data_IF_004430757145
#
_entry.id   IF_004430757145
#
_cell.length_a   1.000
_cell.length_b   1.000
_cell.length_c   1.000
_cell.angle_alpha   90.00
_cell.angle_beta   90.00
_cell.angle_gamma   90.00
#
_symmetry.space_group_name_H-M   'P 1'
#
loop_
_entity.id
_entity.type
_entity.pdbx_description
1 polymer ?
#
# COMPACT_ATOMS: atom_id res chain seq x y z
N UNK A 1 -19.41 0.07 -28.58
CA UNK A 1 -18.16 0.86 -27.96
C UNK A 1 -16.82 -0.94 -27.73
N UNK A 2 -17.33 -1.97 -27.50
CA UNK A 2 -16.66 -3.18 -26.76
C UNK A 2 -16.21 -3.86 -27.84
N UNK A 3 -17.25 -3.90 -29.12
CA UNK A 3 -16.68 -4.59 -30.51
C UNK A 3 -15.29 -4.22 -31.37
N UNK A 4 -16.20 -3.28 -31.69
CA UNK A 4 -14.55 -2.34 -33.00
C UNK A 4 -13.53 -2.42 -32.08
N UNK A 5 -13.21 -1.81 -30.92
CA UNK A 5 -11.96 -1.70 -30.18
C UNK A 5 -11.67 -2.68 -30.11
N UNK A 6 -12.28 -4.71 -30.01
CA UNK A 6 -11.23 -5.43 -30.18
C UNK A 6 -11.54 -6.12 -31.36
N UNK A 7 -11.99 -5.62 -32.37
CA UNK A 7 -11.60 -5.59 -33.99
C UNK A 7 -10.37 -5.08 -34.29
N UNK A 8 -10.32 -3.49 -34.11
CA UNK A 8 -9.36 -2.79 -34.03
C UNK A 8 -7.68 -3.51 -33.47
N UNK A 9 -7.89 -3.78 -32.20
CA UNK A 9 -6.60 -4.21 -31.61
C UNK A 9 -6.17 -5.93 -32.06
N UNK A 10 -6.97 -6.17 -32.97
CA UNK A 10 -7.04 -7.80 -33.11
C UNK A 10 -5.86 -7.76 -34.47
N UNK A 11 -6.29 -6.51 -35.01
CA UNK A 11 -5.60 -6.30 -36.60
C UNK A 11 -4.46 -5.45 -36.04
N UNK A 12 -4.06 -4.54 -35.18
CA UNK A 12 -2.62 -4.60 -35.02
C UNK A 12 -1.71 -5.18 -34.37
N UNK A 13 -2.33 -5.97 -33.47
CA UNK A 13 -1.53 -7.35 -33.07
C UNK A 13 -0.81 -8.24 -34.17
N UNK A 14 -1.52 -8.55 -35.06
CA UNK A 14 -1.45 -9.12 -36.00
C UNK A 14 -0.42 -8.43 -37.04
N UNK A 15 -0.53 -7.50 -37.05
CA UNK A 15 0.43 -6.70 -38.23
C UNK A 15 2.06 -6.46 -37.69
N UNK A 16 1.84 -6.02 -36.03
CA UNK A 16 2.99 -6.29 -35.19
C UNK A 16 3.82 -7.66 -35.11
N UNK A 17 2.80 -8.61 -34.65
CA UNK A 17 3.79 -10.19 -34.97
C UNK A 17 4.02 -10.72 -36.59
N UNK A 18 3.91 -9.83 -37.33
CA UNK A 18 4.19 -10.33 -38.69
C UNK A 18 5.37 -9.39 -38.78
N UNK A 19 5.36 -8.47 -38.18
CA UNK A 19 6.58 -6.89 -38.65
C UNK A 19 7.65 -7.97 -37.63
N UNK A 20 7.41 -8.31 -36.80
CA UNK A 20 8.57 -9.26 -35.85
C UNK A 20 9.52 -10.05 -36.74
N UNK A 21 8.98 -10.49 -37.12
CA UNK A 21 9.54 -11.69 -38.10
C UNK A 21 10.71 -10.87 -39.24
N UNK A 22 10.32 -9.95 -39.45
CA UNK A 22 11.20 -8.85 -40.78
C UNK A 22 12.30 -7.93 -40.02
N UNK A 23 12.00 -7.50 -38.73
CA UNK A 23 12.62 -6.48 -38.05
C UNK A 23 13.86 -7.09 -37.46
N UNK A 24 14.93 -6.20 -36.96
CA UNK A 24 16.25 -6.25 -36.14
C UNK A 24 16.50 -4.89 -35.34
N UNK A 25 17.06 -5.57 -34.56
CA UNK A 25 18.15 -4.19 -33.79
C UNK A 25 16.97 -3.45 -33.17
N UNK A 26 16.99 -2.05 -33.10
CA UNK A 26 16.15 -1.21 -32.09
C UNK A 26 14.69 -1.20 -32.89
N UNK A 27 13.99 -1.22 -34.20
CA UNK A 27 12.80 -1.43 -34.88
C UNK A 27 12.75 -3.10 -33.78
N UNK A 28 13.09 -3.86 -33.82
CA UNK A 28 12.37 -5.24 -33.09
C UNK A 28 12.46 -4.82 -31.65
N UNK A 29 12.83 -3.96 -30.92
CA UNK A 29 12.77 -3.72 -29.67
C UNK A 29 11.31 -2.93 -29.46
N UNK A 30 11.55 -1.81 -30.17
CA UNK A 30 10.08 -1.21 -30.71
C UNK A 30 9.06 -1.89 -30.41
N UNK A 31 8.87 -2.82 -31.75
CA UNK A 31 7.68 -3.88 -32.23
C UNK A 31 7.69 -4.58 -30.84
N UNK A 32 8.53 -5.55 -30.01
CA UNK A 32 8.19 -6.05 -28.93
C UNK A 32 7.39 -5.50 -27.72
N UNK A 33 7.81 -3.78 -27.44
CA UNK A 33 7.44 -2.44 -26.66
C UNK A 33 5.76 -2.59 -26.86
N UNK A 34 5.93 -2.14 -28.06
CA UNK A 34 4.30 -2.37 -28.53
C UNK A 34 3.15 -3.68 -28.39
N UNK A 35 3.68 -4.74 -28.98
CA UNK A 35 3.48 -6.08 -28.09
C UNK A 35 3.43 -6.02 -26.84
N UNK A 36 3.95 -6.01 -25.83
CA UNK A 36 4.17 -6.21 -24.27
C UNK A 36 3.13 -5.33 -23.51
N UNK A 37 2.90 -4.11 -24.34
CA UNK A 37 1.49 -3.12 -23.97
C UNK A 37 0.02 -3.28 -24.59
N UNK A 38 0.35 -4.32 -25.36
CA UNK A 38 -1.12 -4.83 -25.94
C UNK A 38 -1.47 -5.77 -24.76
N UNK A 39 -0.64 -6.68 -24.62
CA UNK A 39 -0.81 -8.10 -24.26
C UNK A 39 -1.05 -7.17 -22.44
N UNK A 40 -0.28 -6.28 -21.78
CA UNK A 40 -0.44 -6.07 -20.41
C UNK A 40 -1.82 -5.33 -20.66
N UNK A 41 -2.42 -4.32 -21.59
CA UNK A 41 -3.93 -4.18 -21.97
C UNK A 41 -4.93 -5.37 -21.64
N UNK A 42 -4.49 -6.67 -22.09
CA UNK A 42 -5.55 -7.93 -22.07
C UNK A 42 -4.81 -8.28 -20.63
N UNK A 43 -4.54 -8.04 -19.78
CA UNK A 43 -4.18 -8.67 -18.72
C UNK A 43 -3.40 -10.31 -18.37
N UNK A 44 -2.84 -9.85 -19.56
CA UNK A 44 -1.73 -11.46 -20.07
C UNK A 44 -0.51 -10.49 -19.72
N UNK A 45 -0.18 -10.61 -18.54
CA UNK A 45 1.10 -10.60 -17.53
C UNK A 45 2.03 -11.32 -17.96
N UNK A 46 2.33 -12.79 -18.46
CA UNK A 46 3.34 -13.25 -18.25
C UNK A 46 3.29 -13.10 -19.81
N UNK A 47 2.92 -12.92 -21.16
CA UNK A 47 3.13 -12.54 -22.16
C UNK A 47 4.42 -11.13 -22.14
N UNK A 48 3.29 -10.24 -21.79
CA UNK A 48 4.13 -8.80 -21.51
C UNK A 48 5.42 -8.63 -20.62
N UNK A 49 5.60 -9.98 -20.19
CA UNK A 49 6.68 -10.16 -19.11
C UNK A 49 7.90 -10.96 -20.53
N UNK A 50 7.56 -11.70 -20.89
CA UNK A 50 8.21 -12.25 -22.10
C UNK A 50 8.87 -11.65 -23.07
N UNK A 51 8.16 -10.46 -23.33
CA UNK A 51 8.08 -9.28 -24.58
C UNK A 51 9.14 -8.12 -24.23
N UNK A 52 8.52 -7.80 -22.92
CA UNK A 52 9.75 -6.89 -21.84
C UNK A 52 11.13 -7.39 -22.12
N UNK A 53 10.99 -8.73 -21.26
CA UNK A 53 13.07 -8.91 -21.51
C UNK A 53 13.49 -9.24 -22.95
N UNK A 54 12.75 -9.47 -23.79
CA UNK A 54 13.27 -9.12 -25.27
C UNK A 54 13.58 -7.80 -25.83
N UNK A 55 12.77 -7.10 -24.96
CA UNK A 55 13.43 -5.60 -25.68
C UNK A 55 14.46 -4.78 -24.87
N UNK A 56 14.20 -5.44 -23.86
CA UNK A 56 15.43 -5.13 -22.15
C UNK A 56 16.85 -5.68 -22.96
N UNK A 57 16.86 -6.97 -23.65
CA UNK A 57 18.37 -7.64 -24.05
C UNK A 57 18.60 -7.05 -25.31
N UNK A 58 17.70 -6.68 -25.94
CA UNK A 58 18.01 -6.01 -27.51
C UNK A 58 18.88 -4.54 -27.20
N UNK A 59 17.91 -3.89 -26.29
CA UNK A 59 18.65 -2.32 -25.76
C UNK A 59 19.78 -2.41 -25.36
N UNK A 60 19.89 -3.44 -24.27
CA UNK A 60 21.64 -3.52 -23.94
C UNK A 60 22.59 -3.78 -24.96
N UNK A 61 22.20 -4.89 -25.98
CA UNK A 61 22.66 -5.10 -26.87
C UNK A 61 23.25 -4.06 -28.02
N UNK A 62 22.53 -2.90 -28.03
CA UNK A 62 22.76 -2.06 -28.49
C UNK A 62 23.73 -0.84 -27.92
N UNK A 63 23.49 -0.61 -26.74
CA UNK A 63 24.15 0.06 -25.47
C UNK A 63 23.10 1.26 -24.79
N UNK A 64 23.08 0.46 -23.83
CA UNK A 64 22.66 1.27 -22.50
C UNK A 64 22.12 2.52 -22.53
N UNK A 65 23.24 3.44 -22.82
CA UNK A 65 23.69 4.75 -22.25
C UNK A 65 23.38 5.98 -23.47
N UNK A 66 22.83 5.26 -25.24
CA UNK A 66 21.78 5.38 -26.29
C UNK A 66 20.27 5.20 -25.65
N UNK A 67 20.34 4.05 -24.87
CA UNK A 67 18.16 3.73 -25.10
C UNK A 67 18.00 3.66 -23.47
N UNK A 68 18.25 4.77 -22.31
CA UNK A 68 18.02 5.01 -21.46
C UNK A 68 16.28 5.00 -21.22
N UNK A 69 15.61 6.00 -22.02
CA UNK A 69 14.21 6.39 -21.83
C UNK A 69 13.43 4.93 -22.35
N UNK A 70 13.28 3.93 -23.64
CA UNK A 70 13.64 2.74 -23.81
C UNK A 70 13.11 1.85 -22.50
N UNK A 71 14.86 2.24 -22.08
CA UNK A 71 14.93 1.03 -21.34
C UNK A 71 14.04 1.12 -19.94
N UNK A 72 13.70 2.30 -19.18
CA UNK A 72 12.81 2.49 -18.68
C UNK A 72 11.42 2.33 -18.85
N UNK A 73 10.93 2.38 -20.21
CA UNK A 73 9.82 2.31 -20.62
C UNK A 73 9.36 0.49 -20.20
N UNK A 74 10.35 -0.04 -20.88
CA UNK A 74 10.37 -1.63 -21.22
C UNK A 74 10.66 -1.80 -19.65
N UNK A 75 11.25 -1.55 -18.60
CA UNK A 75 11.08 -2.03 -17.38
C UNK A 75 10.08 -1.51 -16.72
N UNK A 76 9.64 -0.68 -17.04
CA UNK A 76 8.21 0.28 -16.44
C UNK A 76 7.09 -0.80 -16.42
N UNK A 77 6.85 -1.80 -17.83
CA UNK A 77 6.07 -2.76 -18.15
C UNK A 77 6.52 -4.14 -17.58
N UNK A 78 7.70 -4.23 -17.23
CA UNK A 78 8.14 -5.27 -16.18
C UNK A 78 7.62 -5.25 -14.83
N UNK A 79 7.81 -4.08 -14.29
CA UNK A 79 7.67 -4.22 -12.93
C UNK A 79 6.15 -4.33 -12.69
N UNK A 80 5.24 -3.08 -13.44
CA UNK A 80 3.58 -3.56 -13.45
C UNK A 80 3.26 -4.72 -13.85
N UNK A 81 3.57 -5.80 -14.51
CA UNK A 81 3.63 -7.33 -14.87
C UNK A 81 3.62 -7.95 -13.58
N UNK A 82 4.47 -7.81 -13.05
CA UNK A 82 5.29 -8.18 -11.94
C UNK A 82 4.09 -8.01 -10.72
N UNK A 83 3.84 -7.35 -10.73
CA UNK A 83 3.10 -6.67 -9.52
C UNK A 83 1.80 -7.61 -9.64
N UNK A 84 1.61 -7.20 -10.66
CA UNK A 84 -0.53 -7.41 -10.87
C UNK A 84 -0.51 -9.27 -10.25
N UNK A 85 1.01 -9.84 -10.86
CA UNK A 85 0.64 -11.54 -10.62
C UNK A 85 1.29 -11.42 -8.96
N UNK A 86 1.21 -10.23 -8.44
CA UNK A 86 1.43 -10.77 -7.11
C UNK A 86 3.38 -10.76 -6.68
N UNK A 87 4.03 -10.59 -8.04
CA UNK A 87 5.65 -10.85 -7.40
C UNK A 87 6.12 -9.50 -7.26
N UNK A 88 5.80 -8.83 -5.58
CA UNK A 88 6.40 -7.75 -5.44
C UNK A 88 7.66 -7.69 -5.73
N UNK A 89 8.21 -8.83 -4.29
CA UNK A 89 9.84 -8.77 -4.51
C UNK A 89 10.39 -8.48 -5.85
N UNK A 90 10.28 -8.78 -7.38
CA UNK A 90 11.22 -8.65 -8.19
C UNK A 90 10.44 -7.28 -8.43
N UNK A 91 8.96 -6.88 -8.63
CA UNK A 91 9.13 -5.59 -8.88
C UNK A 91 9.18 -4.36 -8.61
N UNK A 92 9.68 -4.67 -7.23
CA UNK A 92 10.34 -3.90 -6.38
C UNK A 92 11.59 -3.42 -6.57
N UNK A 93 12.50 -4.82 -6.80
CA UNK A 93 13.85 -5.13 -7.32
C UNK A 93 13.83 -4.31 -9.19
N UNK A 94 12.70 -4.59 -9.65
CA UNK A 94 12.72 -4.23 -10.98
C UNK A 94 12.46 -2.49 -11.20
N UNK A 95 11.65 -2.12 -10.19
CA UNK A 95 11.40 -0.61 -9.54
C UNK A 95 13.12 0.26 -9.04
N UNK A 96 14.07 -0.77 -8.15
CA UNK A 96 15.32 0.06 -8.08
C UNK A 96 15.79 0.06 -9.32
N UNK A 97 16.14 -0.89 -10.59
CA UNK A 97 16.70 -1.02 -11.73
C UNK A 97 16.57 0.51 -12.52
N UNK A 98 15.27 0.69 -12.79
CA UNK A 98 14.88 1.91 -12.92
C UNK A 98 14.85 3.52 -12.26
N UNK A 99 14.83 2.97 -11.27
CA UNK A 99 15.56 4.44 -10.27
C UNK A 99 17.24 4.76 -10.85
N UNK A 100 17.89 3.71 -10.91
CA UNK A 100 19.33 3.59 -11.24
C UNK A 100 19.48 4.51 -12.53
N UNK A 101 18.83 3.90 -13.81
CA UNK A 101 18.43 4.39 -15.24
C UNK A 101 18.20 6.18 -14.87
N UNK A 102 17.07 6.49 -14.23
CA UNK A 102 16.49 7.98 -14.16
C UNK A 102 18.19 8.82 -12.96
N UNK A 103 18.70 7.87 -12.46
CA UNK A 103 19.90 8.44 -11.82
C UNK A 103 21.24 9.03 -13.21
N UNK A 104 20.78 8.03 -13.97
CA UNK A 104 22.14 8.26 -15.49
C UNK A 104 21.55 9.16 -16.68
N UNK A 105 20.26 9.28 -16.13
CA UNK A 105 19.58 10.53 -17.14
C UNK A 105 19.58 11.88 -16.53
N UNK A 106 19.81 11.94 -15.50
CA UNK A 106 19.84 13.06 -14.43
C UNK A 106 18.13 13.56 -13.87
N UNK A 107 17.31 12.75 -14.32
CA UNK A 107 16.19 12.57 -13.88
C UNK A 107 15.35 12.44 -12.52
N UNK A 108 15.83 13.61 -11.66
CA UNK A 108 15.26 13.76 -10.55
C UNK A 108 13.71 12.93 -10.01
N UNK A 109 12.99 13.66 -10.79
CA UNK A 109 11.21 13.26 -10.93
C UNK A 109 11.11 11.85 -10.82
N UNK A 110 11.64 10.89 -11.96
CA UNK A 110 11.59 9.55 -12.30
C UNK A 110 12.46 8.58 -11.71
N UNK A 111 13.29 9.30 -11.00
CA UNK A 111 14.07 8.16 -9.64
C UNK A 111 13.28 8.98 -8.36
N UNK A 112 12.34 9.63 -8.14
CA UNK A 112 11.83 9.73 -6.65
C UNK A 112 10.61 8.63 -7.25
N UNK A 113 10.02 8.71 -8.24
CA UNK A 113 8.92 7.97 -8.19
C UNK A 113 8.94 6.70 -8.51
N UNK A 114 10.54 6.21 -9.07
CA UNK A 114 10.78 4.83 -9.01
C UNK A 114 11.03 4.25 -7.69
N UNK A 115 11.75 4.95 -6.83
CA UNK A 115 12.22 4.55 -5.31
C UNK A 115 10.48 4.23 -4.49
N UNK A 116 10.00 5.80 -4.47
CA UNK A 116 8.30 5.25 -4.00
C UNK A 116 7.53 4.07 -4.72
N UNK A 117 7.44 3.77 -5.71
CA UNK A 117 6.91 2.77 -6.49
C UNK A 117 7.63 1.26 -5.61
N UNK A 118 8.94 1.11 -6.00
CA UNK A 118 9.95 0.29 -5.26
C UNK A 118 9.27 0.06 -3.44
N UNK A 119 9.30 1.00 -3.13
CA UNK A 119 9.16 1.23 -1.57
C UNK A 119 7.47 0.73 -1.14
N UNK A 120 7.05 0.70 -2.16
CA UNK A 120 5.06 0.33 -1.73
C UNK A 120 5.26 -1.64 -1.90
N UNK A 121 6.10 -1.63 -2.86
CA UNK A 121 6.35 -3.67 -3.09
C UNK A 121 7.27 -4.17 -2.31
N UNK A 122 7.61 -3.58 -1.54
CA UNK A 122 8.90 -3.78 -0.40
C UNK A 122 7.86 -3.68 0.93
N UNK A 123 6.91 -3.09 0.96
CA UNK A 123 6.04 -2.94 2.00
C UNK A 123 5.25 -4.14 1.77
N UNK A 124 4.51 -4.37 0.81
CA UNK A 124 3.79 -5.76 0.50
C UNK A 124 4.56 -7.35 0.99
N UNK A 125 5.64 -7.30 0.63
CA UNK A 125 6.58 -7.94 1.04
C UNK A 125 7.34 -8.01 2.30
N UNK A 126 7.03 -6.89 3.47
CA UNK A 126 7.42 -7.00 4.55
C UNK A 126 8.78 -6.74 4.55
N UNK A 127 9.00 -6.47 3.79
CA UNK A 127 10.60 -5.65 3.90
C UNK A 127 11.01 -4.38 4.32
N UNK A 128 10.31 -4.43 5.63
CA UNK A 128 9.58 -2.58 6.47
C UNK A 128 10.99 -1.62 6.05
N UNK A 129 12.65 -2.06 6.32
CA UNK A 129 13.76 -1.59 6.35
C UNK A 129 14.16 -1.17 5.37
N UNK A 130 14.11 -1.52 3.79
CA UNK A 130 14.02 -1.25 2.57
C UNK A 130 12.67 -0.06 1.96
N UNK A 131 11.44 -0.80 2.27
CA UNK A 131 10.43 0.63 2.19
C UNK A 131 10.64 2.13 2.83
N UNK A 132 11.36 1.72 4.33
CA UNK A 132 11.66 2.97 4.60
C UNK A 132 12.88 3.59 4.01
N UNK A 133 13.73 2.91 3.68
CA UNK A 133 14.81 3.96 2.98
C UNK A 133 14.72 4.05 1.42
N UNK A 134 13.49 3.57 0.44
CA UNK A 134 13.04 4.07 -0.39
C UNK A 134 12.02 5.56 -0.03
N UNK A 135 11.68 5.38 0.46
CA UNK A 135 10.27 6.67 1.03
C UNK A 135 11.42 7.49 1.23
N UNK A 136 12.51 7.66 2.58
CA UNK A 136 13.50 8.40 2.85
C UNK A 136 14.29 8.89 1.54
N UNK A 137 14.81 7.84 0.54
CA UNK A 137 15.29 8.56 -0.55
C UNK A 137 14.70 9.45 -1.09
N UNK A 138 13.01 9.15 -1.71
CA UNK A 138 12.40 9.85 -1.97
C UNK A 138 12.28 11.27 -1.55
N UNK A 139 12.01 11.25 -0.55
CA UNK A 139 11.47 12.75 0.87
C UNK A 139 12.60 13.85 0.27
N UNK A 140 13.86 12.66 0.49
CA UNK A 140 15.45 13.38 0.56
C UNK A 140 16.05 14.12 -0.33
N UNK A 141 15.25 13.53 -1.47
CA UNK A 141 16.06 14.25 -3.22
C UNK A 141 14.89 15.65 -3.35
N UNK A 142 15.91 16.25 -3.83
CA UNK A 142 15.64 18.03 -4.24
C UNK A 142 14.49 18.08 -5.63
N UNK A 143 12.89 17.62 -4.89
CA UNK A 143 12.39 17.93 -6.14
C UNK A 143 11.98 20.05 -5.97
N UNK A 144 12.11 19.92 -7.08
CA UNK A 144 11.50 21.56 -7.20
C UNK A 144 9.55 21.67 -7.18
N UNK A 145 8.93 20.29 -7.68
CA UNK A 145 7.60 20.33 -7.52
C UNK A 145 6.64 20.00 -6.48
N UNK A 146 7.69 19.79 -5.21
CA UNK A 146 7.33 18.64 -4.54
C UNK A 146 5.56 20.05 -3.37
N UNK A 147 4.95 19.09 -3.15
CA UNK A 147 3.85 19.79 -2.72
C UNK A 147 3.65 19.45 -1.73
N UNK A 148 2.93 20.05 -0.53
CA UNK A 148 2.65 19.27 0.51
C UNK A 148 1.82 18.12 0.91
N UNK A 149 0.97 18.25 -0.54
CA UNK A 149 0.92 16.93 -0.28
C UNK A 149 1.33 15.73 -0.44
N UNK A 150 2.48 15.65 -1.96
CA UNK A 150 3.21 14.87 -1.98
C UNK A 150 4.39 13.97 -0.72
N UNK A 151 5.08 15.35 0.01
CA UNK A 151 5.59 15.50 0.75
C UNK A 151 4.92 14.94 2.18
N UNK A 152 3.26 14.75 2.19
CA UNK A 152 3.19 13.99 3.45
C UNK A 152 2.82 12.91 3.29
N UNK A 153 2.75 12.50 1.77
CA UNK A 153 2.13 10.96 1.43
C UNK A 153 3.60 10.45 1.81
N UNK A 154 4.98 10.58 1.45
CA UNK A 154 6.12 10.32 2.20
C UNK A 154 6.03 10.22 3.22
N UNK A 155 5.86 11.23 4.23
CA UNK A 155 6.38 10.80 5.76
C UNK A 155 5.50 9.96 6.13
N UNK A 156 3.61 9.30 5.58
CA UNK A 156 3.04 8.88 6.25
C UNK A 156 3.54 7.54 5.90
N UNK A 157 4.27 7.29 4.68
CA UNK A 157 4.39 6.02 4.51
C UNK A 157 6.33 5.54 4.81
N UNK A 158 6.86 6.59 5.49
CA UNK A 158 8.10 6.35 6.31
C UNK A 158 7.12 6.11 8.10
N UNK A 159 6.13 6.79 8.26
CA UNK A 159 5.80 6.56 9.34
C UNK A 159 5.47 5.07 10.08
N UNK A 160 4.63 4.44 8.68
CA UNK A 160 4.12 3.32 8.89
C UNK A 160 4.97 2.07 8.94
N UNK A 161 6.20 2.03 7.79
CA UNK A 161 7.61 1.30 7.84
C UNK A 161 8.23 1.42 9.52
N UNK A 162 8.52 2.57 9.75
CA UNK A 162 9.05 2.63 11.32
C UNK A 162 7.75 2.10 12.19
N UNK A 163 6.94 1.95 11.85
CA UNK A 163 5.79 1.43 13.20
C UNK A 163 5.96 -0.07 12.74
N UNK A 164 6.34 -0.45 11.87
CA UNK A 164 6.56 -2.02 11.45
C UNK A 164 7.71 -2.90 12.46
N UNK A 165 8.45 -1.71 11.84
CA UNK A 165 9.76 -1.61 12.81
C UNK A 165 9.78 -1.75 14.38
N UNK A 166 9.06 -1.05 14.95
CA UNK A 166 8.60 -0.85 16.19
C UNK A 166 9.26 0.42 16.58
N UNK A 167 9.24 1.16 15.58
CA UNK A 167 10.19 2.56 15.97
C UNK A 167 9.14 3.74 15.62
N UNK A 168 8.08 3.18 17.00
CA UNK A 168 6.65 4.18 17.31
C UNK A 168 6.85 5.27 17.90
N UNK A 169 7.81 5.88 18.57
CA UNK A 169 7.70 7.24 18.28
C UNK A 169 8.83 8.00 17.34
N UNK A 170 9.76 7.59 16.69
CA UNK A 170 9.42 8.10 15.35
C UNK A 170 8.28 7.86 14.06
N UNK A 171 7.79 6.98 14.54
CA UNK A 171 6.30 7.02 13.48
C UNK A 171 5.39 8.11 14.11
N UNK A 172 5.44 8.41 15.08
CA UNK A 172 4.54 9.37 15.81
C UNK A 172 5.12 10.46 14.70
N UNK A 173 6.38 10.88 15.03
CA UNK A 173 6.71 12.50 14.40
C UNK A 173 6.63 12.22 13.14
N UNK A 174 6.84 11.21 12.31
CA UNK A 174 6.47 11.12 10.60
C UNK A 174 5.02 11.36 10.26
N UNK A 175 3.92 10.50 11.50
CA UNK A 175 2.63 10.89 11.12
C UNK A 175 2.36 12.43 11.93
N UNK A 176 2.74 12.48 12.14
CA UNK A 176 2.39 13.89 12.98
C UNK A 176 2.88 15.40 11.75
N UNK A 177 3.99 15.32 11.17
CA UNK A 177 4.37 15.90 10.45
C UNK A 177 3.29 15.34 8.96
N UNK A 178 3.44 14.66 8.48
CA UNK A 178 2.71 14.32 7.26
C UNK A 178 1.03 14.82 7.47
N UNK A 179 0.15 14.70 8.99
CA UNK A 179 -0.82 15.61 9.11
C UNK A 179 -0.84 17.04 8.81
N UNK A 180 0.19 17.56 9.37
CA UNK A 180 0.61 18.90 9.46
C UNK A 180 0.72 19.45 7.69
N UNK A 181 1.43 18.71 7.13
CA UNK A 181 1.22 18.72 5.48
C UNK A 181 -0.25 18.64 4.85
N UNK A 182 -0.70 17.53 4.93
CA UNK A 182 -2.13 17.49 4.42
C UNK A 182 -3.17 18.36 5.25
N UNK A 183 -3.30 19.42 6.07
CA UNK A 183 -3.94 20.43 6.45
C UNK A 183 -3.68 21.67 5.52
N UNK A 184 -2.10 21.55 5.58
CA UNK A 184 -1.50 22.46 4.64
C UNK A 184 -2.60 22.42 3.22
N UNK A 185 -2.21 20.99 2.45
CA UNK A 185 -2.75 20.71 1.18
C UNK A 185 -4.47 21.18 1.63
N UNK A 186 -5.23 21.49 2.35
CA UNK A 186 -6.57 21.05 2.73
C UNK A 186 -7.04 19.72 2.16
N UNK A 187 -6.53 18.88 2.71
CA UNK A 187 -6.99 17.01 2.08
C UNK A 187 -7.33 16.64 3.38
N UNK A 188 -8.69 16.53 3.92
CA UNK A 188 -9.07 16.15 4.90
C UNK A 188 -9.11 14.65 5.41
N UNK A 189 -8.81 13.99 3.79
CA UNK A 189 -9.12 12.64 4.33
C UNK A 189 -7.80 12.17 4.64
N UNK A 190 -6.85 12.57 4.21
CA UNK A 190 -5.35 12.23 4.33
C UNK A 190 -4.86 12.68 5.89
N UNK A 191 -5.36 14.08 6.10
CA UNK A 191 -5.72 14.38 8.12
C UNK A 191 -6.05 12.98 8.78
N UNK A 192 -7.00 12.08 8.24
CA UNK A 192 -7.74 11.56 8.63
C UNK A 192 -6.99 10.08 8.55
N UNK A 193 -6.21 9.61 7.80
CA UNK A 193 -4.99 8.80 7.66
C UNK A 193 -4.25 8.85 7.96
N UNK A 194 -4.01 10.12 8.72
CA UNK A 194 -2.34 10.05 9.31
C UNK A 194 -3.24 10.38 11.00
N UNK A 195 -4.27 10.60 11.38
CA UNK A 195 -4.93 10.23 12.76
C UNK A 195 -5.21 9.08 13.23
N UNK A 196 -5.05 8.37 11.98
CA UNK A 196 -5.47 6.44 12.60
C UNK A 196 -3.85 6.14 12.75
N UNK A 197 -3.11 6.32 12.00
CA UNK A 197 -1.39 6.02 12.34
C UNK A 197 -0.99 6.46 13.67
N UNK A 198 -1.28 7.68 13.92
CA UNK A 198 -0.97 8.33 15.23
C UNK A 198 -1.76 7.60 16.42
N UNK A 199 -3.11 7.52 16.48
CA UNK A 199 -3.69 6.54 17.50
C UNK A 199 -2.72 5.52 17.69
N UNK A 200 -2.49 4.37 16.53
CA UNK A 200 -2.29 3.26 16.79
C UNK A 200 -0.57 3.30 17.40
N UNK A 201 0.46 4.14 16.94
CA UNK A 201 1.88 4.52 17.28
C UNK A 201 1.55 4.79 18.87
N UNK A 202 0.51 5.63 19.43
CA UNK A 202 0.65 6.13 20.48
C UNK A 202 -0.12 4.90 21.51
N UNK A 203 -0.74 4.21 20.56
CA UNK A 203 -1.40 2.64 21.49
C UNK A 203 -0.09 2.69 22.33
N UNK A 204 0.83 1.36 20.87
CA UNK A 204 1.47 0.98 21.04
C UNK A 204 2.89 1.18 21.90
N UNK A 205 3.42 2.62 22.42
CA UNK A 205 3.92 3.05 23.52
C UNK A 205 2.57 3.22 24.90
N UNK A 206 1.77 2.65 24.85
CA UNK A 206 0.90 3.29 26.15
C UNK A 206 0.21 4.68 26.61
N UNK A 207 0.41 5.27 25.36
CA UNK A 207 -0.06 6.83 25.55
C UNK A 207 -1.43 6.99 25.46
N UNK A 208 -2.16 6.09 26.17
CA UNK A 208 -3.71 6.43 26.44
C UNK A 208 -4.47 7.77 26.11
N UNK A 209 -4.43 8.83 26.68
CA UNK A 209 -4.83 10.19 26.30
C UNK A 209 -4.54 10.61 24.40
N UNK A 210 -3.04 10.43 24.27
CA UNK A 210 -3.42 10.67 23.12
C UNK A 210 -3.13 10.08 21.63
N UNK A 211 -3.65 9.05 22.15
CA UNK A 211 -4.48 7.80 21.30
C UNK A 211 -5.57 8.21 21.31
N UNK A 212 -6.45 8.33 22.52
CA UNK A 212 -7.79 8.81 22.44
C UNK A 212 -8.03 10.25 21.75
N UNK A 213 -7.22 10.87 22.12
CA UNK A 213 -7.18 12.32 21.08
C UNK A 213 -7.34 12.41 19.69
N UNK A 214 -6.46 11.44 18.75
CA UNK A 214 -6.28 11.21 17.84
C UNK A 214 -7.74 10.23 17.06
N UNK A 215 -7.73 9.25 17.63
CA UNK A 215 -9.35 8.40 17.75
C UNK A 215 -10.46 9.10 17.61
N UNK A 216 -10.80 9.89 18.58
CA UNK A 216 -11.43 10.69 17.98
C UNK A 216 -11.71 11.44 17.03
N UNK A 217 -10.86 12.08 16.73
CA UNK A 217 -10.14 13.00 14.83
C UNK A 217 -10.65 11.96 14.17
N UNK A 218 -10.26 10.73 14.16
CA UNK A 218 -10.55 9.89 13.25
C UNK A 218 -12.26 8.95 13.19
N UNK A 219 -12.64 9.08 14.40
CA UNK A 219 -14.25 8.77 14.78
C UNK A 219 -14.94 9.79 13.92
N UNK A 220 -14.66 11.25 14.16
CA UNK A 220 -15.55 12.13 13.90
C UNK A 220 -15.64 12.44 12.31
N UNK A 221 -14.46 11.80 11.84
CA UNK A 221 -14.34 12.17 10.00
C UNK A 221 -15.09 10.80 9.46
N UNK A 222 -14.86 9.90 9.98
CA UNK A 222 -15.98 8.71 9.38
C UNK A 222 -16.93 9.14 9.58
N UNK A 223 -17.72 9.84 10.20
CA UNK A 223 -18.96 9.88 10.31
C UNK A 223 -19.57 11.14 10.02
N UNK A 224 -19.17 12.05 9.29
CA UNK A 224 -19.06 12.75 8.53
C UNK A 224 -19.18 12.44 7.29
N UNK A 225 -18.45 11.66 6.51
CA UNK A 225 -17.86 10.85 5.44
C UNK A 225 -18.73 9.86 5.29
N UNK A 226 -19.74 9.52 6.15
CA UNK A 226 -20.29 8.23 6.15
C UNK A 226 -20.62 7.09 5.47
N UNK A 227 -19.19 6.47 5.89
CA UNK A 227 -18.13 5.19 5.02
C UNK A 227 -18.51 4.53 6.79
N UNK A 228 -19.38 3.41 6.37
CA UNK A 228 -19.34 2.54 7.90
C UNK A 228 -18.33 1.85 8.26
N UNK A 229 -17.33 1.66 7.06
CA UNK A 229 -16.32 0.47 7.15
C UNK A 229 -15.18 1.39 7.35
N UNK A 230 -14.99 2.33 7.38
CA UNK A 230 -13.85 4.15 7.92
C UNK A 230 -14.62 3.62 9.40
N UNK A 231 -16.10 4.08 9.90
CA UNK A 231 -16.49 4.24 11.21
C UNK A 231 -16.21 3.08 11.84
N UNK A 232 -16.11 1.82 11.29
CA UNK A 232 -15.62 0.47 12.14
C UNK A 232 -14.86 0.33 12.79
N UNK A 233 -13.37 1.00 11.62
CA UNK A 233 -12.19 1.07 11.75
C UNK A 233 -11.29 1.92 12.83
N UNK A 234 -12.66 3.03 13.27
CA UNK A 234 -12.17 4.23 13.95
C UNK A 234 -12.98 3.96 15.05
N UNK A 235 -13.47 3.42 15.19
CA UNK A 235 -14.33 2.40 16.54
C UNK A 235 -13.36 1.79 16.91
N UNK A 236 -12.58 1.21 16.84
CA UNK A 236 -11.70 -0.17 16.97
C UNK A 236 -11.03 0.65 17.53
N UNK A 237 -10.33 1.54 16.76
CA UNK A 237 -9.37 2.20 17.25
C UNK A 237 -9.61 3.61 18.82
N UNK A 238 -10.92 4.27 18.46
CA UNK A 238 -11.21 4.39 19.97
C UNK A 238 -11.40 3.45 20.97
N UNK A 239 -11.61 2.35 20.68
CA UNK A 239 -12.30 1.39 22.06
C UNK A 239 -10.91 0.70 22.67
N UNK A 240 -9.62 1.00 21.59
CA UNK A 240 -8.65 0.54 22.08
C UNK A 240 -7.61 1.67 23.26
N UNK A 241 -8.07 2.94 22.55
CA UNK A 241 -7.47 4.08 23.68
C UNK A 241 -8.51 4.07 25.04
N UNK A 242 -9.79 3.90 24.58
CA UNK A 242 -10.69 3.63 25.89
C UNK A 242 -9.94 2.94 27.02
N UNK A 243 -9.21 1.68 26.42
CA UNK A 243 -9.14 0.32 27.31
C UNK A 243 -7.75 1.01 27.77
N UNK A 244 -6.76 1.54 27.07
CA UNK A 244 -5.58 2.39 27.61
C UNK A 244 -5.59 3.20 28.66
N UNK A 245 -6.75 4.06 28.62
CA UNK A 245 -7.31 5.19 29.69
C UNK A 245 -8.01 4.29 31.10
N UNK A 246 -8.00 2.52 30.95
CA UNK A 246 -9.03 2.31 32.24
C UNK A 246 -10.48 2.49 31.85
N UNK A 247 -11.21 3.33 30.80
CA UNK A 247 -12.53 3.49 30.79
C UNK A 247 -13.08 2.49 30.12
N UNK A 248 -13.75 1.75 30.55
CA UNK A 248 -14.08 0.13 30.42
C UNK A 248 -14.93 -0.23 29.62
N UNK A 249 -16.26 1.00 30.57
CA UNK A 249 -17.56 0.63 29.70
C UNK A 249 -17.37 1.34 28.55
N UNK A 250 -16.71 2.64 28.06
CA UNK A 250 -16.70 3.15 26.88
C UNK A 250 -15.47 2.61 25.83
N UNK A 251 -14.60 1.65 26.31
CA UNK A 251 -14.49 1.03 25.48
C UNK A 251 -15.07 -0.01 24.70
N UNK A 252 -16.11 -0.67 25.88
CA UNK A 252 -16.92 -2.36 25.75
C UNK A 252 -18.09 -1.53 24.51
N UNK A 253 -18.78 -0.28 24.99
CA UNK A 253 -19.54 0.14 23.81
C UNK A 253 -18.77 0.37 22.54
N UNK A 254 -17.78 0.69 22.10
CA UNK A 254 -17.01 1.00 21.33
C UNK A 254 -16.27 0.02 20.21
N UNK A 255 -16.60 -1.05 21.01
CA UNK A 255 -15.38 -2.20 20.61
C UNK A 255 -16.59 -3.39 19.81
N UNK A 256 -17.87 -3.29 21.19
CA UNK A 256 -19.32 -3.80 20.48
C UNK A 256 -19.11 -3.35 18.98
N UNK A 257 -19.50 -2.28 18.83
CA UNK A 257 -20.00 -1.15 17.86
C UNK A 257 -19.03 -1.61 16.54
N UNK A 258 -17.53 -1.85 16.70
CA UNK A 258 -17.10 -1.81 15.78
C UNK A 258 -17.10 -3.36 15.31
N UNK A 259 -17.38 -4.82 16.06
CA UNK A 259 -17.50 -5.95 15.32
C UNK A 259 -18.43 -5.81 14.63
N UNK A 260 -19.99 -5.29 15.10
CA UNK A 260 -21.23 -5.38 14.73
C UNK A 260 -20.99 -4.38 13.10
N UNK A 261 -20.57 -3.26 12.94
CA UNK A 261 -19.85 -3.20 11.65
C UNK A 261 -18.92 -3.78 10.60
N UNK A 262 -17.94 -4.24 11.07
CA UNK A 262 -16.61 -4.88 10.56
C UNK A 262 -17.02 -6.28 10.26
N UNK A 263 -18.01 -7.00 10.79
CA UNK A 263 -18.73 -8.32 10.49
C UNK A 263 -19.91 -7.95 9.63
N UNK A 264 -20.11 -7.08 9.05
CA UNK A 264 -21.09 -7.02 7.98
C UNK A 264 -20.35 -6.77 6.34
N UNK A 265 -19.03 -6.75 6.50
CA UNK A 265 -18.29 -6.29 5.04
C UNK A 265 -18.30 -7.69 4.16
N UNK A 266 -18.46 -7.50 3.17
CA UNK A 266 -18.60 -8.78 2.04
C UNK A 266 -16.83 -9.12 2.17
N UNK A 267 -15.93 -9.02 1.89
CA UNK A 267 -14.85 -9.20 2.30
C UNK A 267 -14.45 -8.60 3.92
N UNK A 268 -14.22 -9.56 5.45
CA UNK A 268 -14.41 -9.27 6.28
C UNK A 268 -12.50 -8.86 6.61
N UNK A 269 -12.30 -7.90 7.28
CA UNK A 269 -11.35 -8.15 7.72
C UNK A 269 -10.61 -8.33 8.92
N UNK A 270 -10.25 -9.65 8.66
CA UNK A 270 -10.33 -10.98 9.99
C UNK A 270 -9.41 -10.63 11.16
N UNK A 271 -8.20 -9.32 10.72
CA UNK A 271 -7.00 -9.11 11.56
C UNK A 271 -7.58 -8.35 12.57
N UNK A 272 -8.63 -7.16 12.08
CA UNK A 272 -9.12 -6.37 13.14
C UNK A 272 -10.65 -6.85 13.49
N UNK A 273 -11.09 -7.53 13.26
CA UNK A 273 -12.21 -8.21 14.00
C UNK A 273 -11.73 -9.22 15.06
N UNK A 274 -10.34 -9.70 14.77
CA UNK A 274 -9.70 -10.53 15.71
C UNK A 274 -8.89 -9.60 16.54
N UNK A 275 -8.17 -8.70 16.89
CA UNK A 275 -8.08 -7.23 17.43
C UNK A 275 -9.25 -6.86 17.98
N UNK A 276 -10.59 -6.62 17.55
CA UNK A 276 -11.78 -5.72 18.35
C UNK A 276 -12.00 -6.86 19.20
N UNK A 277 -12.43 -8.86 18.99
CA UNK A 277 -12.30 -9.21 19.82
C UNK A 277 -11.57 -9.73 21.14
N UNK A 278 -10.14 -9.63 20.76
CA UNK A 278 -9.08 -9.24 22.11
C UNK A 278 -9.23 -8.24 23.05
N UNK A 279 -9.39 -7.13 22.39
CA UNK A 279 -9.63 -5.97 22.85
C UNK A 279 -11.16 -5.77 24.12
N UNK A 280 -12.19 -6.31 23.42
CA UNK A 280 -13.13 -6.57 23.83
C UNK A 280 -13.21 -7.46 24.96
N UNK A 281 -12.46 -8.54 25.04
CA UNK A 281 -12.06 -9.27 25.95
C UNK A 281 -11.14 -8.95 27.05
N UNK A 282 -10.33 -8.08 27.35
CA UNK A 282 -10.02 -7.51 28.09
C UNK A 282 -10.87 -6.40 29.06
N UNK A 283 -11.68 -5.53 28.21
CA UNK A 283 -12.53 -4.46 28.75
C UNK A 283 -13.34 -5.64 29.76
N UNK A 284 -14.37 -6.80 29.31
CA UNK A 284 -15.03 -7.52 29.85
C UNK A 284 -14.21 -7.87 31.03
N UNK A 285 -12.84 -8.47 31.05
CA UNK A 285 -12.39 -9.21 32.05
C UNK A 285 -12.42 -7.99 32.93
N UNK A 286 -11.83 -6.80 32.89
CA UNK A 286 -11.96 -5.81 33.74
C UNK A 286 -13.20 -5.10 34.19
N UNK A 287 -13.99 -5.37 33.83
CA UNK A 287 -15.30 -5.25 34.31
C UNK A 287 -16.44 -6.55 35.00
N UNK A 288 -15.29 -7.54 35.01
CA UNK A 288 -16.12 -8.06 35.89
C UNK A 288 -17.06 -9.19 35.08
N UNK A 289 -17.49 -9.10 33.69
CA UNK A 289 -18.45 -10.13 32.81
C UNK A 289 -17.69 -11.42 32.43
N UNK A 290 -17.68 -12.43 33.10
CA UNK A 290 -16.57 -12.90 32.81
C UNK A 290 -16.60 -14.22 32.24
N UNK A 291 -18.33 -14.58 31.91
CA UNK A 291 -19.02 -15.10 31.01
C UNK A 291 -18.98 -14.57 29.45
N UNK A 292 -19.12 -13.24 29.63
CA UNK A 292 -18.70 -12.42 28.23
C UNK A 292 -17.71 -12.71 27.51
N UNK A 293 -16.54 -12.65 28.55
CA UNK A 293 -15.15 -12.37 28.36
C UNK A 293 -14.79 -13.71 27.60
N UNK A 294 -15.47 -14.79 28.16
CA UNK A 294 -15.13 -16.03 27.85
C UNK A 294 -15.22 -16.44 26.64
N UNK A 295 -17.01 -15.82 26.31
CA UNK A 295 -17.35 -15.94 24.44
C UNK A 295 -16.60 -15.45 24.00
N UNK A 296 -15.98 -14.12 24.14
CA UNK A 296 -14.90 -13.76 22.57
C UNK A 296 -13.96 -14.33 22.84
N UNK A 297 -13.17 -15.10 24.17
CA UNK A 297 -11.92 -15.62 23.60
C UNK A 297 -12.23 -17.09 23.11
N UNK A 298 -13.36 -17.77 23.23
CA UNK A 298 -13.80 -18.80 22.33
C UNK A 298 -13.88 -18.31 20.66
N UNK A 299 -14.64 -17.06 20.27
CA UNK A 299 -15.22 -16.72 19.00
C UNK A 299 -13.24 -15.88 18.65
N UNK A 300 -11.83 -15.88 19.64
CA UNK A 300 -10.97 -15.88 18.99
C UNK A 300 -9.94 -16.85 18.45
N UNK A 301 -10.33 -18.04 19.39
CA UNK A 301 -9.79 -19.21 18.50
C UNK A 301 -10.29 -19.69 17.15
N UNK A 302 -11.72 -19.18 17.36
CA UNK A 302 -12.10 -19.38 15.57
C UNK A 302 -11.86 -18.78 14.78
N UNK A 303 -11.26 -17.70 14.95
CA UNK A 303 -11.33 -16.59 14.23
C UNK A 303 -9.75 -17.05 13.66
N UNK A 304 -8.91 -17.37 14.21
CA UNK A 304 -7.43 -17.70 13.90
C UNK A 304 -7.34 -18.79 13.46
N UNK A 305 -8.35 -20.19 13.64
CA UNK A 305 -8.26 -20.97 12.79
C UNK A 305 -8.63 -20.63 11.57
N UNK A 306 -9.74 -19.72 10.95
CA UNK A 306 -10.03 -19.06 9.55
C UNK A 306 -8.78 -18.49 9.14
N UNK A 307 -8.39 -17.82 9.81
CA UNK A 307 -6.66 -16.99 8.75
C UNK A 307 -5.95 -18.17 8.50
N UNK A 308 -5.83 -19.26 9.36
CA UNK A 308 -4.74 -20.26 9.20
C UNK A 308 -5.04 -21.12 8.09
N UNK A 309 -6.20 -21.10 8.25
CA UNK A 309 -7.10 -22.09 6.99
C UNK A 309 -6.82 -21.43 5.54
N UNK A 310 -7.33 -19.77 5.30
CA UNK A 310 -6.86 -19.16 4.19
C UNK A 310 -5.75 -18.85 3.39
N UNK A 311 -4.52 -19.06 4.41
CA UNK A 311 -3.27 -18.96 4.04
C UNK A 311 -2.61 -20.41 3.34
N UNK A 312 -3.40 -21.14 3.86
CA UNK A 312 -3.17 -22.51 3.44
C UNK A 312 -3.62 -23.02 2.03
N UNK A 313 -4.34 -22.12 1.81
CA UNK A 313 -5.06 -22.38 0.49
C UNK A 313 -4.91 -21.09 -0.83
N UNK A 314 -4.47 -19.86 -0.11
CA UNK A 314 -3.44 -19.63 -1.53
C UNK A 314 -2.22 -19.88 -1.91
#
# INVERSE_FOLDING_TARGET
MSAEYNNENNTQEQELWERISTTEGMERAEVLDELSYIAYRRDDFNECLQLVDTSIDIYFKLGMDSHIKELIHAYEGKAFSLRNLGRHAEAADTFEEIAKLHQIDDDTNGYMKAKRAAACDWYEVKEWQKCLDGHTAAKDSIDPDATPMSMGIDLLNIGMALAKLEQHQAAIESHLSARKLFKEAKNPEYVNWADRYVTVSYAEIGNGPEAKFHAKHYFNYSKVAEDMTMEGFARLSLGKAHLLCQEYEDAERQLVSALEQLTLEEKKPWEEILEANRALAQALVALGKDEEAKTRLERIATIEETICGDDKAA
#
